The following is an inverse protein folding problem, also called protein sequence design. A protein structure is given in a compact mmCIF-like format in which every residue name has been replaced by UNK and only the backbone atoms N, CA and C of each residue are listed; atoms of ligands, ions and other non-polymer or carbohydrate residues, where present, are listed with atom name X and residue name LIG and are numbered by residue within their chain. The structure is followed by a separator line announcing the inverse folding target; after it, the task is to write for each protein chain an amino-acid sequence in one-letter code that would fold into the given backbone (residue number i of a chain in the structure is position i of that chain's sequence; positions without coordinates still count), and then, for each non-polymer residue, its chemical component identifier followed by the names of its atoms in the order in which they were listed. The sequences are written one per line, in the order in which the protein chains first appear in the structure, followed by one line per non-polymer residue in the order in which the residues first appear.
data_IF_522604053892
#
_entry.id   IF_522604053892
#
_cell.length_a   1.000
_cell.length_b   1.000
_cell.length_c   1.000
_cell.angle_alpha   90.00
_cell.angle_beta   90.00
_cell.angle_gamma   90.00
#
_symmetry.space_group_name_H-M   'P 1'
#
loop_
_entity.id
_entity.type
_entity.pdbx_description
1 polymer ?
#
# COMPACT_ATOMS: atom_id res chain seq x y z
N UNK A 1 22.58 -41.18 -6.73
CA UNK A 1 23.63 -40.54 -5.50
C UNK A 1 22.85 -39.03 -5.51
N UNK A 2 22.29 -38.72 -6.70
CA UNK A 2 22.11 -37.19 -6.35
C UNK A 2 20.58 -37.49 -5.39
N UNK A 3 19.84 -38.43 -5.53
CA UNK A 3 18.48 -37.95 -5.02
C UNK A 3 18.97 -37.73 -3.07
N UNK A 4 20.03 -38.67 -2.73
CA UNK A 4 20.15 -38.27 -1.42
C UNK A 4 21.07 -36.93 -0.85
N UNK A 5 21.64 -36.42 -2.10
CA UNK A 5 22.34 -34.85 -1.76
C UNK A 5 21.42 -33.92 -1.75
N UNK A 6 20.21 -34.02 -2.84
CA UNK A 6 18.92 -33.08 -2.76
C UNK A 6 18.01 -33.19 -1.46
N UNK A 7 18.51 -34.52 -1.19
CA UNK A 7 17.34 -34.53 0.32
C UNK A 7 18.35 -34.08 1.24
N UNK A 8 19.36 -34.27 1.60
CA UNK A 8 20.05 -33.67 2.29
C UNK A 8 20.34 -32.02 2.10
N UNK A 9 20.52 -31.46 1.25
CA UNK A 9 20.24 -29.58 0.99
C UNK A 9 19.43 -29.38 1.51
N UNK A 10 17.85 -29.90 1.17
CA UNK A 10 16.43 -29.29 1.71
C UNK A 10 16.66 -29.70 2.99
N UNK A 11 16.97 -30.58 4.08
CA UNK A 11 17.50 -30.50 5.16
C UNK A 11 17.86 -29.72 5.66
N UNK A 12 19.29 -29.56 5.34
CA UNK A 12 20.05 -28.60 5.79
C UNK A 12 19.82 -27.04 5.27
N UNK A 13 19.17 -26.86 4.44
CA UNK A 13 18.20 -25.64 4.54
C UNK A 13 17.40 -25.23 5.17
N UNK A 14 16.64 -26.55 5.06
CA UNK A 14 15.51 -26.53 6.14
C UNK A 14 16.13 -25.95 7.63
N UNK A 15 16.90 -26.70 8.27
CA UNK A 15 17.86 -26.23 9.73
C UNK A 15 18.01 -24.69 9.72
N UNK A 16 19.27 -24.82 8.11
CA UNK A 16 19.14 -23.03 7.62
C UNK A 16 18.07 -21.95 8.19
N UNK A 17 17.02 -22.28 7.51
CA UNK A 17 15.70 -21.53 7.84
C UNK A 17 15.58 -21.49 9.37
N UNK A 18 15.23 -22.56 9.93
CA UNK A 18 15.14 -23.14 11.32
C UNK A 18 15.45 -22.37 12.36
N UNK A 19 17.05 -21.85 11.95
CA UNK A 19 18.10 -21.46 12.70
C UNK A 19 18.23 -19.70 12.83
N UNK A 20 17.92 -19.26 11.22
CA UNK A 20 17.26 -17.96 10.89
C UNK A 20 16.35 -17.49 11.82
N UNK A 21 15.05 -17.94 11.81
CA UNK A 21 14.42 -18.17 11.98
C UNK A 21 14.02 -17.91 13.93
N UNK A 22 15.03 -18.85 14.18
CA UNK A 22 15.74 -18.98 16.23
C UNK A 22 16.57 -17.62 15.86
N UNK A 23 17.10 -17.23 15.66
CA UNK A 23 18.04 -15.90 15.31
C UNK A 23 17.73 -14.44 15.23
N UNK A 24 16.51 -14.79 14.64
CA UNK A 24 15.41 -13.52 14.25
C UNK A 24 14.31 -13.58 16.02
N UNK A 25 14.18 -14.58 16.47
CA UNK A 25 13.72 -14.94 17.74
C UNK A 25 14.68 -14.85 19.26
N UNK A 26 15.85 -14.83 18.68
CA UNK A 26 17.09 -14.35 19.61
C UNK A 26 17.03 -12.34 20.10
N UNK A 27 16.77 -11.95 18.66
CA UNK A 27 17.06 -10.53 19.01
C UNK A 27 15.30 -10.26 19.62
N UNK A 28 14.31 -11.31 19.67
CA UNK A 28 13.04 -10.98 19.92
C UNK A 28 12.73 -10.57 21.71
N UNK A 29 14.37 -11.03 22.29
CA UNK A 29 14.11 -10.73 23.95
C UNK A 29 14.08 -9.37 24.17
N UNK A 30 15.11 -8.44 23.83
CA UNK A 30 15.43 -7.21 23.66
C UNK A 30 14.34 -6.68 23.63
N UNK A 31 13.39 -6.71 22.24
CA UNK A 31 11.86 -6.00 21.42
C UNK A 31 11.05 -6.03 22.75
N UNK A 32 10.85 -7.64 23.17
CA UNK A 32 9.76 -7.82 24.20
C UNK A 32 10.49 -7.22 25.45
N UNK A 33 11.43 -6.97 25.88
CA UNK A 33 11.78 -5.99 27.49
C UNK A 33 11.28 -4.13 26.83
N UNK A 34 11.30 -3.96 25.50
CA UNK A 34 10.75 -2.67 25.23
C UNK A 34 9.31 -2.59 25.02
N UNK A 35 8.75 -3.43 24.32
CA UNK A 35 7.07 -3.90 24.67
C UNK A 35 7.05 -4.14 26.02
N UNK A 36 7.30 -5.13 26.95
CA UNK A 36 7.07 -5.08 28.21
C UNK A 36 6.56 -4.15 28.95
N UNK A 37 7.74 -2.84 28.90
CA UNK A 37 6.83 -1.28 29.75
C UNK A 37 5.62 -0.71 28.52
N UNK A 38 5.61 -1.17 27.80
CA UNK A 38 3.91 -0.42 27.36
C UNK A 38 2.76 -1.50 27.44
N UNK A 39 2.83 -2.65 28.19
CA UNK A 39 2.53 -3.66 27.63
C UNK A 39 0.85 -3.74 29.12
N UNK A 40 1.13 -2.44 29.96
CA UNK A 40 1.09 -2.33 30.77
C UNK A 40 -0.63 -2.09 30.72
N UNK A 41 -1.68 -2.72 31.08
CA UNK A 41 -3.24 -2.71 31.03
C UNK A 41 -3.64 -2.49 29.59
N UNK A 42 -3.10 -2.98 28.44
CA UNK A 42 -3.58 -3.93 27.16
C UNK A 42 -3.73 -5.31 26.95
N UNK A 43 -4.78 -6.11 27.16
CA UNK A 43 -4.91 -7.47 26.81
C UNK A 43 -5.09 -7.58 25.30
N UNK A 44 -3.69 -8.01 25.08
CA UNK A 44 -3.67 -8.53 23.54
C UNK A 44 -3.76 -9.40 23.23
N UNK A 45 -4.80 -10.61 24.15
CA UNK A 45 -5.20 -11.67 23.31
C UNK A 45 -6.90 -11.16 22.99
N UNK A 46 -7.32 -9.96 23.32
CA UNK A 46 -8.38 -9.07 23.11
C UNK A 46 -7.99 -8.11 21.69
N UNK A 47 -7.33 -7.84 21.23
CA UNK A 47 -6.97 -6.89 20.63
C UNK A 47 -6.53 -8.08 19.22
N UNK A 48 -5.82 -9.03 19.31
CA UNK A 48 -5.83 -9.95 18.63
C UNK A 48 -6.86 -10.63 17.83
N UNK A 49 -7.27 -11.17 18.64
CA UNK A 49 -9.21 -11.79 18.61
C UNK A 49 -9.79 -10.94 17.68
N UNK A 50 -10.08 -9.60 17.99
CA UNK A 50 -10.70 -8.77 17.13
C UNK A 50 -10.06 -8.51 15.98
N UNK A 51 -8.64 -8.06 15.83
CA UNK A 51 -8.28 -7.66 14.95
C UNK A 51 -8.38 -9.24 13.87
N UNK A 52 -8.33 -10.58 13.85
CA UNK A 52 -8.74 -11.43 13.08
C UNK A 52 -10.09 -11.26 12.72
N UNK A 53 -11.12 -10.80 13.15
CA UNK A 53 -12.57 -10.66 12.87
C UNK A 53 -13.07 -9.26 12.56
N UNK A 54 -11.76 -8.14 12.41
CA UNK A 54 -11.90 -6.86 11.98
C UNK A 54 -12.44 -7.09 10.23
N UNK A 55 -13.64 -6.08 9.64
CA UNK A 55 -13.81 -6.11 8.70
C UNK A 55 -13.32 -5.36 8.05
N UNK A 56 -12.43 -5.71 6.91
CA UNK A 56 -11.24 -5.27 5.64
C UNK A 56 -11.63 -5.67 3.98
N UNK A 57 -11.07 -4.88 3.05
CA UNK A 57 -11.66 -5.33 1.66
C UNK A 57 -11.55 -6.56 1.50
N UNK A 58 -10.80 -7.57 1.99
CA UNK A 58 -11.26 -8.93 1.48
C UNK A 58 -12.03 -9.60 2.15
N UNK A 59 -12.76 -10.36 2.03
CA UNK A 59 -13.56 -11.17 1.95
C UNK A 59 -13.31 -12.11 3.66
N UNK A 60 -14.42 -12.23 4.53
CA UNK A 60 -14.13 -13.27 5.64
C UNK A 60 -14.73 -14.60 5.45
N UNK A 61 -15.75 -15.02 4.39
CA UNK A 61 -16.39 -15.97 4.20
C UNK A 61 -15.20 -17.08 3.36
N UNK A 62 -14.77 -18.05 3.57
CA UNK A 62 -14.20 -19.36 2.91
C UNK A 62 -15.03 -19.58 1.25
N UNK A 63 -16.44 -19.01 0.81
CA UNK A 63 -16.86 -19.53 0.27
C UNK A 63 -16.72 -18.15 -1.23
N UNK A 64 -16.73 -16.99 -0.43
CA UNK A 64 -16.33 -15.61 -0.66
C UNK A 64 -15.28 -15.83 -1.93
N UNK A 65 -14.24 -15.93 -0.66
CA UNK A 65 -12.82 -16.01 -1.09
C UNK A 65 -12.38 -16.78 -2.39
N UNK A 66 -13.09 -17.88 -2.05
CA UNK A 66 -12.78 -18.74 -3.14
C UNK A 66 -13.53 -18.40 -4.32
N UNK A 67 -14.88 -17.76 -4.39
CA UNK A 67 -15.42 -17.19 -5.47
C UNK A 67 -14.45 -15.77 -6.22
N UNK A 68 -13.87 -15.29 -5.66
CA UNK A 68 -12.91 -14.39 -5.41
C UNK A 68 -11.56 -15.05 -6.62
N UNK A 69 -11.00 -15.69 -5.75
CA UNK A 69 -9.72 -16.55 -6.32
C UNK A 69 -10.19 -17.34 -8.10
N UNK A 70 -11.35 -18.03 -8.15
CA UNK A 70 -11.75 -18.79 -8.76
C UNK A 70 -12.09 -17.58 -10.39
N UNK A 71 -12.79 -16.10 -9.61
CA UNK A 71 -12.78 -15.20 -11.00
C UNK A 71 -11.68 -14.49 -11.47
N UNK A 72 -10.38 -14.12 -10.23
CA UNK A 72 -9.53 -13.30 -10.69
C UNK A 72 -8.57 -14.41 -11.52
N UNK A 73 -8.73 -15.66 -11.08
CA UNK A 73 -7.55 -16.46 -12.23
C UNK A 73 -8.44 -16.57 -13.55
N UNK A 74 -10.21 -17.13 -14.07
CA UNK A 74 -10.57 -16.86 -14.59
C UNK A 74 -10.22 -15.45 -16.12
N UNK A 75 -10.11 -14.47 -15.35
CA UNK A 75 -10.21 -12.96 -15.89
C UNK A 75 -9.29 -12.52 -16.14
N UNK A 76 -8.14 -12.75 -15.16
CA UNK A 76 -6.73 -12.11 -14.97
C UNK A 76 -5.37 -13.54 -14.81
N UNK A 77 -5.67 -14.46 -15.64
CA UNK A 77 -4.69 -15.57 -15.67
C UNK A 77 -3.04 -14.79 -15.74
N UNK A 78 -3.08 -14.25 -16.56
CA UNK A 78 -1.25 -13.21 -16.68
C UNK A 78 -1.04 -12.19 -15.62
N UNK A 79 -2.34 -12.07 -14.72
CA UNK A 79 -1.69 -11.14 -13.30
C UNK A 79 -1.67 -11.99 -12.39
N UNK A 80 -1.73 -13.57 -12.11
CA UNK A 80 -2.02 -14.62 -11.83
C UNK A 80 -0.33 -14.86 -11.21
N UNK A 81 -0.09 -15.46 -12.59
CA UNK A 81 1.30 -15.76 -13.22
C UNK A 81 2.43 -14.73 -12.82
N UNK A 82 1.84 -13.46 -13.13
CA UNK A 82 2.94 -12.27 -12.55
C UNK A 82 3.08 -12.09 -11.17
N UNK A 83 2.39 -12.00 -10.18
CA UNK A 83 2.16 -11.98 -9.04
C UNK A 83 2.96 -13.39 -8.26
N UNK A 84 2.82 -14.38 -8.77
CA UNK A 84 2.94 -15.73 -8.21
C UNK A 84 4.92 -15.52 -8.58
N UNK A 85 5.11 -14.75 -9.82
CA UNK A 85 6.26 -14.59 -9.99
C UNK A 85 7.07 -14.06 -9.18
N UNK A 86 6.83 -12.69 -8.67
CA UNK A 86 7.05 -11.10 -7.98
C UNK A 86 6.79 -11.73 -6.97
N UNK A 87 6.01 -12.91 -5.99
CA UNK A 87 6.12 -13.05 -4.69
C UNK A 87 7.53 -14.70 -4.58
N UNK A 88 7.70 -15.21 -5.73
CA UNK A 88 9.01 -15.52 -5.80
C UNK A 88 10.47 -14.91 -5.10
N UNK A 89 10.26 -13.84 -6.31
CA UNK A 89 11.46 -12.59 -6.22
C UNK A 89 11.55 -12.20 -4.77
N UNK A 90 10.41 -11.57 -4.20
CA UNK A 90 10.62 -11.15 -2.53
C UNK A 90 10.44 -12.33 -1.68
N UNK A 91 10.45 -13.76 -1.87
CA UNK A 91 11.26 -15.12 -1.38
C UNK A 91 12.40 -14.90 -1.41
N UNK A 92 12.87 -14.21 -2.46
CA UNK A 92 14.40 -14.45 -3.05
C UNK A 92 15.20 -12.62 -2.70
N UNK A 93 14.49 -11.77 -1.85
CA UNK A 93 15.07 -10.87 -1.19
C UNK A 93 15.92 -9.74 -2.60
N UNK A 94 14.41 -9.91 -3.64
CA UNK A 94 15.42 -8.86 -4.86
C UNK A 94 13.49 -8.48 -4.99
N UNK A 95 14.01 -7.02 -5.22
CA UNK A 95 12.91 -6.21 -5.16
C UNK A 95 12.81 -4.85 -5.79
N UNK A 96 12.59 -4.67 -6.86
CA UNK A 96 12.02 -3.07 -7.67
C UNK A 96 12.11 -2.09 -7.17
N UNK A 97 12.65 -1.15 -6.97
CA UNK A 97 12.66 -0.08 -6.24
C UNK A 97 12.82 1.37 -7.32
N UNK A 98 12.45 2.43 -7.09
CA UNK A 98 13.19 3.30 -8.05
C UNK A 98 13.33 3.12 -9.58
N UNK A 99 12.49 2.25 -10.25
CA UNK A 99 13.29 1.76 -11.65
C UNK A 99 14.88 1.02 -11.39
N UNK A 100 15.05 0.66 -10.69
CA UNK A 100 16.36 -0.53 -10.49
C UNK A 100 15.93 -2.06 -9.22
N UNK A 101 16.39 -3.05 -9.49
CA UNK A 101 16.96 -4.25 -9.05
C UNK A 101 17.40 -4.07 -7.59
N UNK A 102 16.85 -4.50 -6.63
CA UNK A 102 17.99 -4.29 -5.29
C UNK A 102 17.90 -5.79 -4.76
N UNK A 103 18.98 -6.04 -4.79
CA UNK A 103 19.28 -7.39 -4.05
C UNK A 103 19.80 -7.89 -2.68
N UNK A 104 19.34 -8.49 -1.97
CA UNK A 104 19.71 -8.54 -0.12
C UNK A 104 20.29 -10.02 -0.39
N UNK A 105 21.15 -10.31 0.74
CA UNK A 105 21.50 -11.58 1.35
C UNK A 105 20.33 -12.44 1.63
N UNK A 106 20.54 -13.87 1.59
CA UNK A 106 19.74 -14.53 2.41
C UNK A 106 19.79 -14.69 4.01
N UNK A 107 20.50 -13.75 4.55
CA UNK A 107 20.90 -14.15 5.87
C UNK A 107 19.86 -12.81 6.21
N UNK A 108 19.62 -11.95 5.44
CA UNK A 108 18.31 -10.95 6.25
C UNK A 108 18.54 -9.77 5.16
N UNK A 109 18.14 -9.00 4.81
CA UNK A 109 17.37 -7.76 4.34
C UNK A 109 18.40 -6.45 4.90
N UNK A 110 18.77 -5.51 4.40
CA UNK A 110 19.94 -4.32 4.44
C UNK A 110 18.98 -3.17 4.69
N UNK A 111 18.18 -3.25 5.57
CA UNK A 111 16.98 -2.64 5.53
C UNK A 111 17.78 -0.67 5.75
N UNK A 112 19.05 -0.60 6.07
CA UNK A 112 19.21 0.78 6.18
C UNK A 112 20.60 0.90 4.91
N UNK A 113 20.54 0.20 4.00
CA UNK A 113 21.47 0.26 3.24
C UNK A 113 20.90 0.87 1.77
N UNK A 114 21.46 2.21 1.40
CA UNK A 114 21.41 2.78 -0.07
C UNK A 114 22.07 1.97 -0.92
N UNK A 115 21.46 0.88 -2.05
CA UNK A 115 22.11 -0.29 -2.56
C UNK A 115 22.46 0.99 -4.28
N UNK A 116 22.15 2.45 -4.55
CA UNK A 116 22.93 2.74 -5.50
C UNK A 116 24.17 3.59 -5.32
N UNK A 117 24.25 4.35 -4.34
CA UNK A 117 25.36 5.02 -3.64
C UNK A 117 26.39 4.46 -2.87
N UNK A 118 25.70 2.70 -2.46
CA UNK A 118 26.43 2.00 -0.99
C UNK A 118 26.75 2.36 0.02
N UNK A 119 26.19 3.14 0.36
CA UNK A 119 26.15 4.12 1.71
C UNK A 119 25.15 3.46 2.56
N UNK A 120 25.45 3.23 3.85
CA UNK A 120 24.52 2.51 4.93
C UNK A 120 24.13 3.68 6.09
N UNK A 121 22.83 3.91 6.25
CA UNK A 121 22.60 4.87 7.39
C UNK A 121 23.11 3.99 9.33
N UNK A 122 23.39 4.77 9.85
CA UNK A 122 23.59 4.36 10.94
C UNK A 122 22.32 3.84 11.92
N UNK A 123 21.95 2.62 11.95
CA UNK A 123 20.60 2.74 12.97
C UNK A 123 20.42 2.76 14.09
N UNK A 124 21.61 3.11 14.62
CA UNK A 124 21.44 3.89 16.12
C UNK A 124 21.33 5.56 16.31
N UNK A 125 21.00 6.06 15.36
CA UNK A 125 21.13 7.70 15.03
C UNK A 125 19.43 7.70 15.42
N UNK A 126 18.84 8.94 16.00
CA UNK A 126 17.80 9.53 16.46
C UNK A 126 17.02 10.00 15.32
N UNK A 127 15.85 9.43 14.67
CA UNK A 127 15.58 9.53 13.31
C UNK A 127 15.77 10.94 12.48
N UNK A 128 15.17 11.96 13.59
CA UNK A 128 15.22 13.08 13.55
C UNK A 128 16.69 13.65 12.95
N UNK A 129 17.58 13.38 13.49
CA UNK A 129 18.96 13.55 13.01
C UNK A 129 19.25 13.38 11.54
N UNK A 130 19.00 12.49 11.11
CA UNK A 130 19.01 11.72 9.75
C UNK A 130 18.42 12.62 8.87
N UNK A 131 19.29 13.03 7.73
CA UNK A 131 19.37 14.23 6.42
C UNK A 131 19.13 13.77 5.18
N UNK A 132 18.47 14.32 4.40
CA UNK A 132 18.50 13.94 3.07
C UNK A 132 20.05 14.33 2.49
N UNK A 133 20.55 13.78 1.78
CA UNK A 133 21.82 14.00 1.29
C UNK A 133 21.88 15.72 0.37
N UNK A 134 22.80 16.40 0.62
CA UNK A 134 22.49 17.53 0.04
C UNK A 134 23.68 17.30 -1.40
N UNK A 135 22.40 18.44 -2.63
CA UNK A 135 23.09 17.98 -4.10
C UNK A 135 24.36 18.75 -3.73
N UNK A 136 25.45 18.23 -4.97
CA UNK A 136 24.98 17.15 -5.97
C UNK A 136 24.53 15.90 -5.07
N UNK A 137 24.72 15.38 -3.95
CA UNK A 137 24.26 14.46 -3.35
C UNK A 137 25.76 13.53 -3.79
N UNK A 138 25.18 12.34 -1.88
CA UNK A 138 26.43 11.29 -1.78
C UNK A 138 25.47 10.02 -1.23
N UNK A 139 23.97 10.05 -1.07
CA UNK A 139 23.14 8.74 -1.30
C UNK A 139 21.87 8.85 -1.07
N UNK A 140 21.35 8.10 -1.70
CA UNK A 140 19.87 8.24 -2.31
C UNK A 140 18.93 7.51 -0.98
N UNK A 141 17.99 8.70 -0.22
CA UNK A 141 17.33 7.63 0.93
C UNK A 141 15.84 7.38 0.89
N UNK A 142 15.96 7.71 -0.08
CA UNK A 142 14.32 6.55 -0.40
C UNK A 142 14.70 5.29 -1.11
N UNK A 143 15.62 4.77 -1.15
CA UNK A 143 16.21 3.59 -1.28
C UNK A 143 15.70 2.69 -0.49
N UNK A 144 16.12 2.89 1.55
CA UNK A 144 15.56 2.70 2.48
C UNK A 144 13.74 2.54 2.72
N UNK A 145 13.42 3.72 2.16
CA UNK A 145 11.90 4.08 2.84
C UNK A 145 11.38 3.34 1.56
N UNK A 146 11.28 3.28 0.43
CA UNK A 146 10.33 2.17 -0.67
C UNK A 146 10.43 1.17 0.24
N UNK A 147 11.69 0.52 0.05
CA UNK A 147 11.52 -1.08 0.71
C UNK A 147 11.18 -1.25 1.97
N UNK A 148 11.35 -0.33 2.82
CA UNK A 148 10.54 -0.07 4.01
C UNK A 148 8.58 0.27 4.38
N UNK A 149 8.34 0.26 2.85
CA UNK A 149 7.02 1.04 2.55
C UNK A 149 5.83 -0.38 2.83
N UNK A 150 6.74 -1.82 2.34
CA UNK A 150 6.42 -3.29 2.46
C UNK A 150 5.46 -3.64 1.12
N UNK A 151 5.12 -2.74 0.10
CA UNK A 151 4.46 -2.67 -0.39
C UNK A 151 3.99 -4.42 -1.33
N UNK A 152 5.29 -5.18 -1.07
CA UNK A 152 6.00 -6.41 -2.14
C UNK A 152 4.93 -7.44 -0.66
N UNK A 153 4.54 -6.97 0.39
CA UNK A 153 4.06 -8.10 1.36
C UNK A 153 2.14 -8.44 0.96
N UNK A 154 1.72 -7.68 -0.15
CA UNK A 154 0.34 -7.92 -0.65
C UNK A 154 0.61 -8.90 -1.80
N UNK A 155 1.62 -8.90 -2.71
CA UNK A 155 2.19 -10.02 -3.76
C UNK A 155 2.41 -11.62 -3.05
N UNK A 156 2.72 -11.50 -2.05
CA UNK A 156 3.35 -12.52 -0.50
C UNK A 156 1.62 -12.89 -0.29
N UNK A 157 0.78 -12.24 0.28
CA UNK A 157 -0.58 -12.72 0.41
C UNK A 157 -1.39 -12.82 -0.81
N UNK A 158 -1.39 -12.47 -2.38
CA UNK A 158 -2.25 -12.81 -2.77
C UNK A 158 -1.87 -14.33 -3.65
N UNK A 159 -0.32 -14.75 -3.89
CA UNK A 159 0.08 -15.68 -3.99
C UNK A 159 0.28 -16.42 -3.01
N UNK A 160 -0.56 -16.32 -1.74
CA UNK A 160 -0.71 -17.37 -0.98
C UNK A 160 -2.37 -17.77 -1.28
N UNK A 161 -3.38 -16.75 -1.41
CA UNK A 161 -4.54 -17.30 -1.55
C UNK A 161 -4.40 -18.21 -3.16
N UNK A 162 -3.80 -17.44 -4.40
CA UNK A 162 -3.74 -18.75 -5.45
C UNK A 162 -3.46 -19.82 -5.15
N UNK A 163 -2.09 -20.23 -4.16
CA UNK A 163 -1.20 -21.92 -4.31
C UNK A 163 -1.61 -22.42 -3.24
N UNK A 164 -1.84 -22.07 -2.22
CA UNK A 164 -2.08 -22.24 -0.59
C UNK A 164 -0.78 -22.45 0.14
N UNK A 165 0.59 -22.09 -0.47
CA UNK A 165 1.77 -22.43 -0.31
C UNK A 165 1.98 -21.22 0.98
N UNK A 166 2.36 -22.41 2.07
CA UNK A 166 2.77 -21.52 3.41
C UNK A 166 4.55 -20.89 3.81
N UNK A 167 4.62 -21.25 2.54
CA UNK A 167 6.27 -20.48 1.97
C UNK A 167 6.13 -19.14 2.02
N UNK A 168 4.86 -18.38 1.68
CA UNK A 168 4.89 -16.78 1.80
C UNK A 168 4.33 -16.78 2.58
N UNK A 169 3.63 -17.27 3.41
CA UNK A 169 3.45 -16.77 5.15
C UNK A 169 4.46 -16.69 6.07
N UNK A 170 5.27 -17.85 5.60
CA UNK A 170 6.46 -17.86 6.66
C UNK A 170 7.65 -16.77 5.74
N UNK A 171 8.01 -16.37 4.83
CA UNK A 171 8.31 -15.02 4.41
C UNK A 171 7.58 -13.65 5.15
N UNK A 172 6.46 -13.69 4.92
CA UNK A 172 6.18 -12.29 5.50
C UNK A 172 6.13 -12.44 6.66
N UNK A 173 6.36 -13.28 7.95
CA UNK A 173 6.69 -13.45 9.35
C UNK A 173 8.25 -12.93 9.40
N UNK A 174 8.79 -13.66 8.19
CA UNK A 174 10.53 -13.81 8.79
C UNK A 174 10.47 -12.46 8.46
N UNK A 175 10.07 -11.36 7.48
CA UNK A 175 10.67 -10.09 7.25
C UNK A 175 10.10 -9.08 7.82
N UNK A 176 8.75 -9.22 7.97
CA UNK A 176 8.26 -8.21 9.18
C UNK A 176 9.42 -8.62 10.47
N UNK A 177 9.71 -9.45 10.97
CA UNK A 177 10.10 -10.14 12.53
C UNK A 177 11.61 -9.26 11.66
N UNK A 178 12.04 -9.52 11.36
CA UNK A 178 13.47 -8.74 10.63
C UNK A 178 13.55 -7.40 10.53
N UNK A 179 12.46 -7.03 10.45
CA UNK A 179 12.30 -5.31 10.02
C UNK A 179 12.49 -4.59 11.45
N UNK A 180 11.51 -5.05 12.57
CA UNK A 180 11.34 -5.17 13.91
C UNK A 180 12.43 -5.06 14.51
N UNK A 181 13.21 -6.18 14.36
CA UNK A 181 14.79 -6.24 15.06
C UNK A 181 16.02 -5.41 14.45
N UNK A 182 15.25 -5.28 13.58
CA UNK A 182 16.94 -3.93 12.87
C UNK A 182 16.47 -2.47 12.44
N UNK A 183 15.00 -2.30 13.43
CA UNK A 183 14.53 -0.84 13.30
C UNK A 183 14.33 -0.44 14.65
N UNK A 184 14.84 -0.30 15.47
CA UNK A 184 14.58 -0.11 16.74
C UNK A 184 13.82 1.47 16.68
N UNK A 185 12.55 1.77 17.45
CA UNK A 185 12.06 3.00 17.39
C UNK A 185 12.83 3.65 18.64
N UNK A 186 12.64 4.83 18.71
CA UNK A 186 13.11 6.10 17.38
C UNK A 186 14.32 6.37 16.22
N UNK A 187 14.78 5.34 16.24
CA UNK A 187 16.51 4.82 15.27
C UNK A 187 16.28 4.69 13.84
N UNK A 188 17.52 5.31 13.26
CA UNK A 188 17.66 4.86 11.79
C UNK A 188 16.48 5.72 10.97
N UNK A 189 16.67 5.14 9.65
CA UNK A 189 16.22 6.25 8.93
C UNK A 189 15.30 5.62 7.98
N UNK A 190 14.63 4.54 8.99
CA UNK A 190 13.02 4.48 8.24
C UNK A 190 11.93 4.43 9.10
N UNK A 191 12.19 6.16 10.10
CA UNK A 191 11.48 6.48 10.93
C UNK A 191 11.64 8.06 10.57
N UNK A 192 11.79 8.39 9.59
CA UNK A 192 12.61 9.88 9.12
C UNK A 192 11.02 10.31 8.70
N UNK A 193 10.42 9.28 8.22
CA UNK A 193 9.17 9.97 6.76
C UNK A 193 8.15 9.54 7.61
N UNK A 194 6.92 10.35 8.33
CA UNK A 194 5.61 9.70 9.00
C UNK A 194 5.28 9.17 7.61
N UNK A 195 5.17 9.68 6.52
CA UNK A 195 4.46 9.10 5.52
C UNK A 195 4.70 7.80 4.89
N UNK A 196 6.25 7.43 5.16
CA UNK A 196 6.43 6.29 5.03
C UNK A 196 6.07 5.15 5.93
N UNK A 197 6.32 5.89 7.41
CA UNK A 197 6.06 4.79 8.60
C UNK A 197 4.29 4.66 8.51
N UNK A 198 3.39 5.57 7.90
CA UNK A 198 2.20 5.43 7.20
C UNK A 198 1.51 4.10 6.27
N UNK A 199 2.55 4.51 5.15
CA UNK A 199 2.32 3.23 3.59
C UNK A 199 2.65 1.80 4.50
N UNK A 200 3.78 1.85 5.24
CA UNK A 200 4.27 0.73 5.49
C UNK A 200 3.18 -0.10 6.64
N UNK A 201 2.40 0.62 7.44
CA UNK A 201 1.28 0.31 8.17
C UNK A 201 0.16 -0.38 7.40
N UNK A 202 -0.34 0.41 6.35
CA UNK A 202 -1.03 0.06 5.65
C UNK A 202 -0.90 -1.15 4.53
N UNK A 203 0.03 -1.48 4.23
CA UNK A 203 0.73 -2.39 3.55
C UNK A 203 1.05 -4.00 4.57
N UNK A 204 1.44 -3.87 5.66
CA UNK A 204 1.50 -4.52 6.52
C UNK A 204 0.15 -5.32 7.28
N UNK A 205 -0.65 -4.40 7.21
CA UNK A 205 -2.28 -4.95 7.33
C UNK A 205 -2.78 -5.70 6.35
N UNK A 206 -2.84 -4.97 4.94
CA UNK A 206 -2.88 -5.78 3.63
C UNK A 206 -2.42 -7.11 3.91
N UNK A 207 -0.72 -7.11 4.07
CA UNK A 207 0.09 -8.59 4.00
C UNK A 207 -0.66 -9.44 5.20
N UNK A 208 -0.99 -8.88 6.26
CA UNK A 208 -1.76 -9.75 7.22
C UNK A 208 -3.25 -10.39 7.06
N UNK A 209 -4.09 -9.33 6.49
CA UNK A 209 -5.41 -9.89 6.36
C UNK A 209 -5.77 -10.94 4.95
N UNK A 210 -4.80 -11.27 4.31
CA UNK A 210 -4.78 -12.21 3.43
C UNK A 210 -3.59 -13.13 3.78
N UNK A 211 -2.98 -13.25 4.77
CA UNK A 211 -2.55 -14.22 5.70
C UNK A 211 -2.80 -14.68 6.99
N UNK A 212 -3.58 -13.87 7.52
CA UNK A 212 -4.61 -13.98 9.09
C UNK A 212 -5.35 -15.49 9.39
N UNK A 213 -5.66 -16.38 8.24
CA UNK A 213 -5.41 -18.03 8.18
C UNK A 213 -4.31 -18.61 8.33
N UNK A 214 -3.14 -18.49 7.81
CA UNK A 214 -2.32 -19.08 7.64
C UNK A 214 -2.14 -19.34 9.10
N UNK A 215 -1.58 -21.09 9.52
CA UNK A 215 -0.71 -21.51 10.56
C UNK A 215 0.59 -20.86 11.18
N UNK A 216 0.87 -20.20 10.13
CA UNK A 216 2.68 -20.01 10.44
C UNK A 216 2.18 -18.23 10.99
N UNK A 217 1.11 -17.72 10.94
CA UNK A 217 0.89 -16.38 12.03
C UNK A 217 0.88 -17.10 13.47
N UNK A 218 1.63 -17.18 14.28
CA UNK A 218 1.32 -17.40 15.29
C UNK A 218 0.70 -16.50 16.26
N UNK A 219 0.35 -16.71 17.37
CA UNK A 219 -0.35 -15.66 18.76
C UNK A 219 1.09 -14.31 18.95
N UNK A 220 2.13 -15.51 19.21
CA UNK A 220 3.59 -14.39 19.86
C UNK A 220 3.82 -13.25 18.35
N UNK A 221 3.65 -13.83 17.29
CA UNK A 221 3.76 -13.28 16.31
C UNK A 221 2.74 -11.52 16.20
N UNK A 222 1.97 -12.12 16.29
CA UNK A 222 0.65 -11.02 16.08
C UNK A 222 0.84 -10.19 17.00
N UNK A 223 0.98 -10.39 18.29
CA UNK A 223 1.05 -9.64 19.25
C UNK A 223 2.40 -8.57 18.90
N UNK A 224 3.68 -9.23 18.12
CA UNK A 224 4.90 -8.73 18.06
C UNK A 224 4.26 -7.55 17.03
N UNK A 225 3.16 -7.82 15.99
CA UNK A 225 3.40 -7.32 14.70
C UNK A 225 1.54 -6.19 14.99
N UNK A 226 1.26 -6.10 16.04
CA UNK A 226 0.31 -5.11 16.48
C UNK A 226 0.91 -4.08 17.54
N UNK A 227 1.65 -4.59 18.48
CA UNK A 227 2.76 -3.99 18.84
C UNK A 227 3.56 -3.01 18.45
N UNK A 228 4.13 -3.46 17.16
CA UNK A 228 4.83 -2.26 16.64
C UNK A 228 3.91 -1.63 15.52
N UNK A 229 2.67 -2.09 15.10
CA UNK A 229 1.60 -1.16 14.49
C UNK A 229 1.61 0.01 15.54
N UNK A 230 1.15 -0.31 16.65
CA UNK A 230 0.64 1.15 17.98
C UNK A 230 1.85 1.62 17.97
N UNK A 231 3.03 1.21 17.81
CA UNK A 231 4.35 2.26 17.81
C UNK A 231 4.03 3.05 16.68
N UNK A 232 3.96 2.24 15.87
CA UNK A 232 3.72 3.54 14.24
C UNK A 232 2.71 4.05 14.04
N UNK A 233 1.52 4.26 14.85
CA UNK A 233 0.59 4.93 15.09
C UNK A 233 1.17 6.20 15.78
N UNK A 234 1.61 5.12 17.04
CA UNK A 234 2.19 6.77 18.15
C UNK A 234 3.35 7.20 17.61
N UNK A 235 3.86 7.09 16.17
CA UNK A 235 5.11 7.75 15.72
C UNK A 235 4.71 9.01 14.84
N UNK A 236 3.65 8.40 14.34
CA UNK A 236 2.84 9.02 13.41
C UNK A 236 1.93 10.23 13.56
N UNK A 237 1.07 9.92 14.97
CA UNK A 237 0.39 11.38 15.70
C UNK A 237 1.43 12.16 16.08
N UNK A 238 2.42 11.85 16.87
CA UNK A 238 3.36 12.83 17.17
C UNK A 238 4.00 13.39 16.05
N UNK A 239 4.60 13.66 15.13
CA UNK A 239 5.25 13.39 14.32
C UNK A 239 4.58 13.98 12.59
N UNK A 240 3.51 14.26 12.41
CA UNK A 240 1.82 14.58 11.65
C UNK A 240 2.96 16.23 11.09
N UNK A 241 2.72 15.60 9.24
CA UNK A 241 3.36 16.44 8.37
C UNK A 241 2.91 17.59 8.32
N UNK A 242 2.12 18.41 9.41
CA UNK A 242 1.05 19.43 9.05
C UNK A 242 1.16 20.44 9.49
N UNK A 243 2.83 20.76 9.08
CA UNK A 243 3.57 22.19 9.67
C UNK A 243 4.13 23.02 7.98
N UNK A 244 2.89 24.17 7.78
CA UNK A 244 2.64 24.50 6.51
C UNK A 244 1.99 24.51 5.81
N UNK A 245 2.06 24.24 4.41
CA UNK A 245 1.11 23.32 3.51
C UNK A 245 1.40 22.21 3.55
N UNK A 246 0.32 21.61 4.01
CA UNK A 246 -0.17 20.28 3.78
C UNK A 246 -0.50 19.87 2.27
N UNK A 247 0.30 18.47 2.05
CA UNK A 247 -0.13 17.46 1.06
C UNK A 247 -0.11 16.28 0.94
N UNK A 248 0.41 15.80 -0.12
CA UNK A 248 -0.06 14.21 0.29
C UNK A 248 1.31 13.21 1.39
N UNK A 249 1.80 14.27 2.09
CA UNK A 249 2.69 13.50 3.13
C UNK A 249 1.17 12.93 4.34
N UNK A 250 0.57 14.50 4.39
CA UNK A 250 -0.18 14.62 5.20
C UNK A 250 -1.12 13.77 5.21
N UNK A 251 -1.53 14.02 3.78
CA UNK A 251 -2.39 12.76 3.15
C UNK A 251 -2.18 11.40 4.29
N UNK A 252 -1.54 11.07 3.79
CA UNK A 252 -0.75 9.49 4.24
C UNK A 252 -0.57 9.22 5.52
N UNK A 253 -0.27 10.28 6.34
CA UNK A 253 -0.22 10.50 7.74
C UNK A 253 -1.73 9.98 8.29
N UNK A 254 -2.78 10.95 7.70
CA UNK A 254 -4.32 10.44 7.71
C UNK A 254 -4.98 9.15 7.51
N UNK A 255 -4.18 8.92 6.28
CA UNK A 255 -4.72 7.14 5.78
C UNK A 255 -4.03 6.33 7.25
N UNK A 256 -3.14 6.19 7.26
CA UNK A 256 -2.25 5.57 8.20
C UNK A 256 -3.35 5.52 9.84
N UNK A 257 -3.39 6.71 9.54
CA UNK A 257 -4.21 6.50 11.47
C UNK A 257 -5.80 6.15 11.24
N UNK A 258 -6.09 6.20 9.95
CA UNK A 258 -7.16 5.69 9.71
C UNK A 258 -7.73 4.39 9.91
N UNK A 259 -6.49 3.85 9.53
CA UNK A 259 -6.31 2.51 9.04
C UNK A 259 -6.38 1.82 10.35
N UNK A 260 -5.06 2.24 11.31
CA UNK A 260 -4.98 1.60 12.67
C UNK A 260 -6.18 2.02 13.38
N UNK A 261 -6.68 2.90 13.48
CA UNK A 261 -8.13 3.59 13.92
C UNK A 261 -9.30 2.32 14.16
N UNK A 262 -8.99 1.51 12.58
CA UNK A 262 -10.21 1.21 12.31
C UNK A 262 -10.15 -0.39 12.36
N UNK A 263 -8.98 -0.68 12.25
CA UNK A 263 -8.70 -2.12 12.05
C UNK A 263 -8.30 -2.85 13.27
N UNK A 264 -7.77 -1.92 14.54
CA UNK A 264 -7.22 -2.53 15.83
C UNK A 264 -7.72 -1.45 17.00
N UNK A 265 -9.33 -1.31 16.88
CA UNK A 265 -10.10 -0.61 17.95
C UNK A 265 -10.24 -0.64 19.30
N UNK A 266 -9.54 -1.94 19.43
CA UNK A 266 -8.55 -2.25 20.72
C UNK A 266 -7.71 -1.40 21.62
N UNK A 267 -6.94 -0.90 20.80
CA UNK A 267 -5.59 -0.68 21.19
C UNK A 267 -5.61 1.01 22.02
N UNK A 268 -5.34 1.30 22.71
CA UNK A 268 -5.43 2.65 23.34
C UNK A 268 -4.82 3.86 22.14
N UNK A 269 -5.65 4.81 22.66
CA UNK A 269 -5.91 5.79 21.02
C UNK A 269 -6.38 6.00 20.05
N UNK A 270 -6.42 4.57 19.47
CA UNK A 270 -6.70 4.36 18.37
C UNK A 270 -8.51 5.18 18.08
N UNK A 271 -9.20 5.28 18.83
CA UNK A 271 -10.33 6.01 18.82
C UNK A 271 -10.05 7.15 18.39
N UNK A 272 -9.08 7.77 19.28
CA UNK A 272 -9.01 8.80 19.23
C UNK A 272 -8.45 9.24 17.55
N UNK A 273 -7.53 8.96 17.34
CA UNK A 273 -6.82 8.73 16.07
C UNK A 273 -7.70 8.23 14.81
N UNK A 274 -8.52 7.60 15.05
CA UNK A 274 -9.97 6.97 13.74
C UNK A 274 -10.53 8.56 13.66
N UNK A 275 -11.04 9.32 14.81
CA UNK A 275 -11.96 10.27 14.57
C UNK A 275 -11.54 11.23 14.13
N UNK A 276 -9.97 11.92 14.68
CA UNK A 276 -8.81 12.43 14.20
C UNK A 276 -9.02 12.78 12.11
N UNK A 277 -8.05 11.25 11.85
CA UNK A 277 -8.48 10.70 10.65
C UNK A 277 -9.29 10.80 9.90
N UNK A 278 -10.15 10.67 10.15
CA UNK A 278 -11.39 11.01 9.38
C UNK A 278 -11.81 12.21 9.20
N UNK A 279 -12.37 12.89 10.27
CA UNK A 279 -12.48 14.79 10.52
C UNK A 279 -11.29 14.92 9.50
N UNK A 280 -10.25 15.19 9.61
CA UNK A 280 -9.35 16.06 9.04
C UNK A 280 -8.93 15.25 7.38
N UNK A 281 -9.65 13.76 7.15
CA UNK A 281 -9.44 13.62 5.55
C UNK A 281 -10.31 14.36 5.01
N UNK A 282 -11.66 14.78 5.46
CA UNK A 282 -12.57 15.37 4.40
C UNK A 282 -12.18 16.82 4.88
N UNK A 283 -11.30 17.40 5.64
CA UNK A 283 -10.80 18.97 5.33
C UNK A 283 -10.44 18.51 4.64
N UNK A 284 -8.66 18.02 4.24
CA UNK A 284 -8.09 18.00 3.46
C UNK A 284 -8.35 18.02 2.33
N UNK A 285 -9.32 16.98 2.19
CA UNK A 285 -10.27 17.21 0.42
C UNK A 285 -10.60 18.18 -0.03
N UNK A 286 -10.96 19.13 0.66
CA UNK A 286 -11.58 20.63 0.12
C UNK A 286 -10.22 21.59 0.24
N UNK A 287 -9.33 20.97 0.85
CA UNK A 287 -7.84 22.34 1.66
C UNK A 287 -6.57 21.85 0.06
N UNK A 288 -6.75 20.80 -0.34
CA UNK A 288 -6.05 19.89 -1.05
C UNK A 288 -6.14 19.64 -2.77
N UNK A 289 -7.71 19.87 -3.13
CA UNK A 289 -8.45 19.65 -3.92
C UNK A 289 -9.36 20.61 -4.68
N UNK A 290 -9.10 21.05 -5.75
CA UNK A 290 -9.70 22.09 -6.24
C UNK A 290 -11.38 22.07 -6.58
N UNK A 291 -12.11 23.07 -6.29
CA UNK A 291 -13.71 22.79 -7.35
C UNK A 291 -13.64 21.69 -8.46
N UNK A 292 -12.81 21.89 -9.25
CA UNK A 292 -12.92 21.50 -10.31
C UNK A 292 -12.11 19.97 -10.26
N UNK A 293 -11.77 19.26 -9.23
CA UNK A 293 -11.12 18.14 -8.71
C UNK A 293 -9.73 17.92 -8.95
N UNK A 294 -8.93 18.86 -10.05
CA UNK A 294 -7.46 19.03 -9.45
C UNK A 294 -6.66 19.07 -8.20
N UNK A 295 -5.92 18.06 -7.94
CA UNK A 295 -5.06 18.24 -6.86
C UNK A 295 -4.19 19.35 -6.75
N UNK A 296 -4.08 20.41 -5.80
CA UNK A 296 -3.17 21.57 -5.71
C UNK A 296 -1.54 21.39 -6.05
N UNK A 297 -1.14 19.93 -5.39
CA UNK A 297 0.61 20.04 -5.49
C UNK A 297 0.69 20.38 -7.21
N UNK A 298 0.20 20.33 -8.69
CA UNK A 298 -0.14 20.65 -9.94
C UNK A 298 0.76 19.33 -10.32
N UNK A 299 1.19 18.12 -9.80
CA UNK A 299 1.50 17.19 -10.47
C UNK A 299 0.56 16.06 -10.93
N UNK A 300 0.81 15.39 -11.58
CA UNK A 300 0.10 14.07 -12.07
C UNK A 300 0.33 12.86 -11.39
N UNK A 301 1.29 12.53 -11.17
CA UNK A 301 1.88 11.52 -10.16
C UNK A 301 1.22 11.62 -8.58
N UNK A 302 1.52 13.23 -8.23
CA UNK A 302 0.98 13.63 -6.64
C UNK A 302 -0.80 13.14 -6.88
N UNK A 303 -1.23 13.81 -7.98
CA UNK A 303 -2.73 13.96 -8.11
C UNK A 303 -3.31 11.92 -8.08
N UNK A 304 -2.75 11.19 -8.57
CA UNK A 304 -2.96 9.90 -8.34
C UNK A 304 -2.69 9.28 -7.16
N UNK A 305 -1.42 9.28 -6.82
CA UNK A 305 -1.42 8.89 -5.11
C UNK A 305 -2.67 10.22 -4.50
N UNK A 306 -2.65 10.86 -4.21
CA UNK A 306 -3.95 11.54 -3.05
C UNK A 306 -4.92 11.01 -4.02
N UNK A 307 -5.59 10.50 -5.39
CA UNK A 307 -6.78 9.95 -5.26
C UNK A 307 -6.58 8.66 -4.87
N UNK A 308 -5.61 7.87 -4.63
CA UNK A 308 -5.78 6.50 -4.12
C UNK A 308 -6.07 6.61 -2.76
N UNK A 309 -5.16 7.36 -1.75
CA UNK A 309 -5.41 7.73 -0.80
C UNK A 309 -6.66 7.72 -0.03
N UNK A 310 -7.24 9.43 -0.57
CA UNK A 310 -9.34 9.14 -0.51
C UNK A 310 -9.66 7.91 -0.98
N UNK A 311 -9.49 7.25 -2.03
CA UNK A 311 -10.60 6.75 -2.37
C UNK A 311 -10.41 5.20 -1.04
N UNK A 312 -9.15 4.68 -1.02
CA UNK A 312 -8.76 3.71 -0.16
C UNK A 312 -8.92 3.93 1.25
N UNK A 313 -8.75 5.12 1.90
CA UNK A 313 -9.69 5.37 3.48
C UNK A 313 -10.94 5.29 3.25
N UNK A 314 -11.91 6.10 2.03
CA UNK A 314 -13.60 6.46 2.20
C UNK A 314 -13.78 5.01 2.08
N UNK A 315 -13.21 3.74 1.03
CA UNK A 315 -13.53 2.47 0.83
C UNK A 315 -13.83 1.88 2.45
N UNK A 316 -13.00 2.08 3.15
CA UNK A 316 -12.20 1.71 4.25
C UNK A 316 -13.55 2.21 5.30
N UNK A 317 -13.70 3.24 5.43
CA UNK A 317 -13.88 3.77 6.79
C UNK A 317 -15.84 3.37 6.18
N UNK A 318 -16.51 3.12 4.99
CA UNK A 318 -17.70 2.87 4.48
C UNK A 318 -18.09 1.44 5.20
N UNK A 319 -16.95 0.42 5.04
CA UNK A 319 -17.06 -0.56 5.69
C UNK A 319 -17.49 -1.20 6.96
N UNK A 320 -16.85 0.30 8.04
CA UNK A 320 -17.72 0.35 9.46
C UNK A 320 -18.74 1.41 9.26
N UNK A 321 -19.42 1.69 8.35
CA UNK A 321 -20.52 2.66 8.10
C UNK A 321 -20.29 4.11 8.81
N UNK A 322 -18.84 4.16 8.32
CA UNK A 322 -19.08 5.81 8.11
C UNK A 322 -18.80 6.24 6.80
N UNK A 323 -19.51 7.88 6.50
CA UNK A 323 -19.78 8.34 5.63
C UNK A 323 -19.05 9.44 5.82
N UNK A 324 -18.37 10.03 4.44
CA UNK A 324 -18.12 11.62 3.78
C UNK A 324 -19.14 12.53 3.71
N UNK A 325 -19.11 13.41 3.93
CA UNK A 325 -20.76 14.54 3.14
C UNK A 325 -20.91 14.34 1.80
N UNK A 326 -21.94 14.38 1.21
CA UNK A 326 -21.97 14.56 -0.23
C UNK A 326 -21.36 15.10 -0.89
N UNK A 327 -20.42 16.41 -0.22
CA UNK A 327 -19.29 17.41 -1.08
C UNK A 327 -18.18 17.00 -1.22
N UNK A 328 -17.64 16.27 -0.11
CA UNK A 328 -16.56 15.42 -0.35
C UNK A 328 -16.79 14.31 -1.37
N UNK A 329 -17.52 13.62 -1.16
CA UNK A 329 -18.07 12.49 -2.56
C UNK A 329 -18.01 13.04 -3.89
N UNK A 330 -18.63 14.14 -4.04
CA UNK A 330 -18.41 14.60 -5.34
C UNK A 330 -17.27 15.34 -5.59
N UNK A 331 -16.39 15.79 -4.89
CA UNK A 331 -15.04 16.58 -4.60
C UNK A 331 -14.06 14.92 -5.34
N UNK A 332 -14.17 14.09 -4.31
CA UNK A 332 -13.62 12.82 -5.04
C UNK A 332 -13.69 12.29 -6.26
N UNK A 333 -15.54 12.34 -6.83
CA UNK A 333 -15.71 12.02 -7.97
C UNK A 333 -14.94 12.85 -9.03
N UNK A 334 -14.87 13.64 -8.65
CA UNK A 334 -14.43 15.17 -9.67
C UNK A 334 -12.61 14.47 -9.82
N UNK A 335 -12.34 14.16 -9.34
CA UNK A 335 -10.49 13.74 -9.51
C UNK A 335 -10.89 12.89 -10.05
N UNK A 336 -11.66 11.65 -10.27
CA UNK A 336 -11.76 10.92 -11.28
C UNK A 336 -11.73 11.30 -12.89
N UNK A 337 -13.08 12.08 -12.85
CA UNK A 337 -12.82 12.52 -13.66
C UNK A 337 -12.07 13.11 -14.35
N UNK A 338 -11.26 14.09 -13.69
CA UNK A 338 -9.96 14.65 -14.21
C UNK A 338 -8.73 13.89 -14.97
N UNK A 339 -8.93 12.36 -14.21
CA UNK A 339 -7.94 11.01 -14.75
C UNK A 339 -8.56 10.67 -15.71
N UNK A 340 -9.80 10.79 -15.99
CA UNK A 340 -10.77 10.02 -17.31
C UNK A 340 -10.15 11.08 -18.64
N UNK A 341 -10.45 12.19 -18.45
CA UNK A 341 -10.07 13.33 -19.73
C UNK A 341 -8.68 13.68 -19.79
N UNK A 342 -7.64 13.54 -18.98
CA UNK A 342 -6.42 13.11 -19.04
C UNK A 342 -5.66 12.13 -19.39
N UNK A 343 -6.31 11.14 -19.38
CA UNK A 343 -5.70 9.83 -20.04
C UNK A 343 -5.70 9.96 -21.71
N UNK A 344 -4.51 9.48 -22.34
CA UNK A 344 -5.00 9.20 -23.76
C UNK A 344 -5.15 8.14 -23.95
N UNK A 345 -5.85 7.64 -25.53
CA UNK A 345 -6.49 6.91 -26.43
C UNK A 345 -5.63 5.90 -25.71
N UNK A 346 -3.92 6.02 -25.51
CA UNK A 346 -3.36 4.65 -25.23
C UNK A 346 -3.41 3.94 -24.20
N UNK A 347 -4.53 5.06 -22.96
CA UNK A 347 -4.12 4.61 -21.27
C UNK A 347 -2.99 5.15 -20.37
N UNK A 348 -2.06 6.17 -21.09
CA UNK A 348 -0.98 6.92 -20.45
C UNK A 348 -1.91 7.95 -20.06
N UNK A 349 -1.30 8.81 -19.26
CA UNK A 349 -0.92 10.46 -18.50
C UNK A 349 0.14 11.05 -19.32
N UNK A 350 -0.13 12.16 -19.30
CA UNK A 350 1.61 13.12 -19.51
C UNK A 350 1.95 13.40 -18.14
N UNK A 351 3.34 13.60 -17.97
CA UNK A 351 4.31 13.61 -16.74
C UNK A 351 3.91 15.13 -16.50
N UNK A 352 3.31 15.50 -15.74
CA UNK A 352 3.62 16.76 -15.13
C UNK A 352 3.71 16.86 -14.19
N UNK A 353 4.82 17.83 -13.27
CA UNK A 353 5.18 18.22 -12.54
C UNK A 353 6.40 16.51 -11.82
N UNK A 354 6.51 17.18 -10.37
CA UNK A 354 7.60 16.17 -9.62
C UNK A 354 6.81 14.70 -9.86
N UNK A 355 7.63 13.92 -10.11
CA UNK A 355 7.31 12.14 -10.16
C UNK A 355 8.04 11.54 -9.02
N UNK A 356 7.70 10.94 -8.46
CA UNK A 356 8.55 10.09 -7.98
C UNK A 356 8.03 8.61 -7.50
N UNK A 357 6.86 7.99 -8.20
CA UNK A 357 6.09 6.85 -8.52
C UNK A 357 5.44 6.30 -7.38
N UNK A 358 5.13 7.10 -6.02
CA UNK A 358 4.61 7.22 -5.19
C UNK A 358 3.03 5.90 -5.35
N UNK A 359 3.16 5.35 -4.00
CA UNK A 359 1.60 4.37 -4.07
C UNK A 359 1.41 3.94 -2.45
N UNK A 360 0.31 4.04 -2.39
CA UNK A 360 -0.39 3.84 -0.70
C UNK A 360 -0.01 2.31 -0.53
N UNK A 361 -0.81 1.02 -1.56
CA UNK A 361 -0.78 -0.03 -1.76
C UNK A 361 -0.58 -0.31 -3.44
N UNK A 362 -0.09 -1.89 -3.80
CA UNK A 362 -0.01 -2.18 -5.14
C UNK A 362 -0.16 -3.32 -5.31
N UNK A 363 -1.41 -3.47 -6.01
CA UNK A 363 -2.58 -4.64 -5.66
C UNK A 363 -1.95 -5.56 -6.99
N UNK A 364 -2.06 -4.67 -8.23
CA UNK A 364 -1.17 -5.58 -9.28
C UNK A 364 0.21 -5.64 -9.31
N UNK A 365 0.64 -5.73 -10.77
CA UNK A 365 1.83 -6.07 -10.89
C UNK A 365 2.07 -5.66 -12.67
N UNK A 366 2.43 -4.24 -12.44
CA UNK A 366 2.56 -3.54 -13.85
C UNK A 366 3.53 -4.08 -14.97
N UNK A 367 3.46 -4.73 -16.11
CA UNK A 367 4.12 -4.92 -17.42
C UNK A 367 4.02 -4.18 -18.33
N UNK A 368 5.07 -3.67 -18.75
CA UNK A 368 6.42 -3.32 -18.52
C UNK A 368 6.28 -2.54 -16.79
N UNK A 369 7.04 -2.44 -15.93
CA UNK A 369 7.12 -1.72 -14.47
C UNK A 369 6.74 -0.06 -15.14
N UNK A 370 6.87 0.68 -15.72
CA UNK A 370 7.03 1.82 -15.92
C UNK A 370 5.58 2.50 -16.72
N UNK A 371 4.90 1.66 -16.85
CA UNK A 371 3.41 1.68 -17.07
C UNK A 371 2.65 1.65 -15.67
N UNK A 372 3.11 1.60 -14.25
CA UNK A 372 2.64 1.66 -13.30
C UNK A 372 2.73 3.51 -13.17
N UNK A 373 3.73 3.86 -13.43
CA UNK A 373 3.63 5.57 -13.65
C UNK A 373 3.10 6.38 -14.28
N UNK A 374 2.06 5.51 -15.42
CA UNK A 374 1.93 6.73 -16.43
C UNK A 374 0.00 6.25 -16.56
N UNK A 375 -0.22 5.14 -16.05
CA UNK A 375 -1.47 4.43 -16.24
C UNK A 375 -2.02 4.61 -14.99
N UNK A 376 -3.50 4.95 -14.88
CA UNK A 376 -4.07 5.66 -13.85
C UNK A 376 -5.43 5.25 -14.11
N UNK A 377 -5.48 4.31 -15.33
CA UNK A 377 -7.24 3.95 -15.38
C UNK A 377 -7.76 2.82 -13.84
N UNK A 378 -6.79 2.38 -13.45
CA UNK A 378 -7.44 1.53 -12.19
C UNK A 378 -7.81 2.23 -11.43
N UNK A 379 -7.65 3.39 -11.09
CA UNK A 379 -8.76 4.48 -10.22
C UNK A 379 -10.04 4.11 -10.43
N UNK A 380 -10.18 4.43 -11.98
CA UNK A 380 -11.76 4.96 -12.85
C UNK A 380 -12.17 3.59 -12.91
N UNK A 381 -11.64 2.23 -13.00
CA UNK A 381 -12.14 0.89 -12.45
C UNK A 381 -12.72 1.35 -11.33
N UNK A 382 -12.06 1.48 -9.79
CA UNK A 382 -12.69 1.32 -8.48
C UNK A 382 -13.86 2.71 -8.60
N UNK A 383 -13.33 3.88 -9.22
CA UNK A 383 -14.58 4.75 -9.12
C UNK A 383 -15.89 4.44 -9.34
N UNK A 384 -16.13 3.42 -10.83
CA UNK A 384 -16.86 3.30 -11.80
C UNK A 384 -18.07 2.61 -10.42
N UNK A 385 -17.28 1.25 -10.06
CA UNK A 385 -18.20 0.92 -8.66
C UNK A 385 -18.76 1.81 -7.91
N UNK A 386 -17.79 2.55 -7.49
CA UNK A 386 -18.38 3.19 -6.26
C UNK A 386 -19.46 4.70 -6.52
N UNK A 387 -19.16 5.25 -8.02
CA UNK A 387 -19.92 6.05 -8.29
C UNK A 387 -21.22 5.70 -9.25
N UNK A 388 -21.58 4.43 -9.84
CA UNK A 388 -22.29 3.26 -10.41
C UNK A 388 -21.93 4.54 -11.67
N UNK A 389 -20.77 5.22 -12.35
CA UNK A 389 -20.49 5.92 -13.41
C UNK A 389 -19.85 5.20 -14.68
N UNK A 390 -20.90 4.75 -15.82
CA UNK A 390 -20.42 3.49 -16.70
C UNK A 390 -19.12 4.23 -17.33
N UNK A 391 -19.32 5.96 -17.90
CA UNK A 391 -18.13 6.11 -18.31
C UNK A 391 -16.65 5.99 -17.90
N UNK A 392 -16.82 5.65 -16.42
CA UNK A 392 -15.60 5.74 -15.67
C UNK A 392 -15.70 4.09 -16.23
N UNK A 393 -16.36 3.16 -16.27
CA UNK A 393 -15.91 1.47 -16.99
C UNK A 393 -15.46 1.44 -17.85
N UNK A 394 -15.74 2.14 -19.13
CA UNK A 394 -15.42 2.06 -20.22
C UNK A 394 -14.14 2.50 -20.24
N UNK A 395 -14.03 3.73 -19.44
CA UNK A 395 -12.31 4.52 -19.52
C UNK A 395 -11.27 3.86 -19.28
N UNK A 396 -11.94 2.76 -18.30
CA UNK A 396 -10.99 1.92 -17.27
C UNK A 396 -10.45 0.88 -18.49
N UNK A 397 -10.99 0.67 -19.33
CA UNK A 397 -11.11 -0.73 -20.27
C UNK A 397 -10.55 -1.60 -19.37
N UNK A 398 -9.66 -2.49 -19.27
CA UNK A 398 -9.00 -3.68 -18.99
C UNK A 398 -8.41 -3.84 -17.68
N UNK A 399 -8.63 -2.58 -17.22
CA UNK A 399 -7.49 -1.98 -15.70
C UNK A 399 -8.63 -2.47 -14.15
N UNK A 400 -9.03 -3.33 -14.56
CA UNK A 400 -10.00 -3.85 -13.72
C UNK A 400 -9.38 -4.66 -12.28
N UNK A 401 -8.79 -5.23 -12.17
CA UNK A 401 -8.02 -6.02 -11.29
C UNK A 401 -7.49 -5.58 -9.36
N UNK A 402 -7.10 -4.46 -9.33
CA UNK A 402 -6.91 -3.24 -8.00
C UNK A 402 -8.54 -3.28 -7.79
N UNK A 403 -9.01 -2.98 -8.65
CA UNK A 403 -10.77 -2.70 -8.04
C UNK A 403 -11.56 -3.99 -7.54
N UNK A 404 -11.49 -5.31 -7.95
CA UNK A 404 -11.30 -6.54 -7.85
C UNK A 404 -11.17 -6.66 -6.24
N UNK A 405 -9.55 -6.53 -6.09
CA UNK A 405 -9.09 -6.52 -4.41
C UNK A 405 -10.04 -5.44 -3.29
N UNK A 406 -10.14 -4.57 -4.00
CA UNK A 406 -10.89 -3.32 -3.01
C UNK A 406 -12.42 -2.99 -2.79
N UNK A 407 -12.88 -4.37 -3.84
CA UNK A 407 -14.46 -3.93 -3.81
C UNK A 407 -15.08 -5.45 -3.77
N UNK A 408 -14.22 -6.29 -4.04
CA UNK A 408 -14.94 -7.91 -3.99
C UNK A 408 -15.82 -8.36 -5.31
N UNK A 409 -17.02 -9.01 -4.43
CA UNK A 409 -18.13 -9.45 -5.31
C UNK A 409 -18.53 -8.09 -6.20
N UNK A 410 -18.75 -6.87 -5.78
CA UNK A 410 -19.67 -5.93 -6.42
C UNK A 410 -18.96 -4.98 -7.79
N UNK A 411 -17.60 -5.62 -8.14
CA UNK A 411 -17.10 -5.74 -9.31
C UNK A 411 -18.09 -6.53 -10.19
N UNK A 412 -17.94 -7.59 -10.14
CA UNK A 412 -18.65 -8.40 -10.47
C UNK A 412 -20.36 -7.83 -11.11
N UNK A 413 -21.19 -8.39 -9.83
CA UNK A 413 -22.66 -7.42 -9.93
C UNK A 413 -22.48 -6.20 -11.03
N UNK A 414 -21.59 -5.03 -10.72
CA UNK A 414 -21.53 -3.86 -11.44
C UNK A 414 -21.34 -4.33 -13.05
N UNK A 415 -20.21 -5.22 -13.73
CA UNK A 415 -20.02 -5.50 -15.02
C UNK A 415 -21.08 -6.26 -15.34
N UNK A 416 -21.86 -7.15 -14.74
CA UNK A 416 -22.67 -7.87 -15.35
C UNK A 416 -23.79 -6.77 -15.83
N UNK A 417 -24.60 -5.61 -14.94
CA UNK A 417 -25.37 -4.80 -15.25
C UNK A 417 -24.98 -3.20 -16.50
N UNK A 418 -23.48 -3.64 -16.61
CA UNK A 418 -22.83 -2.90 -17.33
C UNK A 418 -22.82 -2.99 -18.91
N UNK A 419 -23.88 -2.58 -19.86
CA UNK A 419 -23.73 -3.70 -21.27
C UNK A 419 -24.04 -2.64 -21.92
N UNK A 420 -23.08 -1.22 -21.89
CA UNK A 420 -22.86 -0.89 -23.29
C UNK A 420 -21.51 -0.92 -23.99
N UNK A 421 -21.97 -0.71 -25.29
CA UNK A 421 -20.23 -1.37 -26.34
C UNK A 421 -20.18 0.62 -26.35
N UNK A 422 -20.80 1.53 -26.43
CA UNK A 422 -20.77 3.04 -26.82
C UNK A 422 -18.88 3.54 -26.16
N UNK A 423 -18.26 3.65 -26.79
CA UNK A 423 -17.25 4.67 -27.31
C UNK A 423 -17.49 5.79 -26.28
N UNK A 424 -16.58 6.18 -24.66
CA UNK A 424 -16.54 7.52 -24.11
C UNK A 424 -16.21 8.46 -24.93
N UNK A 425 -17.43 9.29 -25.13
CA UNK A 425 -16.44 10.89 -25.93
C UNK A 425 -16.40 11.58 -25.05
N UNK A 426 -14.75 11.53 -24.98
CA UNK A 426 -13.54 12.82 -24.58
C UNK A 426 -13.66 13.95 -25.39
N UNK A 427 -13.87 14.89 -24.50
CA UNK A 427 -14.19 16.72 -25.30
C UNK A 427 -13.14 16.86 -24.65
N UNK A 428 -12.53 18.46 -25.61
CA UNK A 428 -12.01 19.38 -24.85
C UNK A 428 -12.40 19.76 -23.24
N UNK A 429 -11.68 19.98 -22.10
CA UNK A 429 -11.55 20.05 -20.98
C UNK A 429 -10.90 21.26 -20.91
N UNK A 430 -11.54 22.34 -19.69
CA UNK A 430 -10.92 23.02 -19.07
C UNK A 430 -11.14 22.98 -17.39
N UNK A 431 -10.02 22.85 -16.76
CA UNK A 431 -9.61 22.64 -14.82
C UNK A 431 -8.99 24.04 -14.43
N UNK A 432 -9.99 25.26 -14.83
CA UNK A 432 -9.74 26.37 -14.29
C UNK A 432 -8.99 26.94 -13.06
N UNK A 433 -9.52 26.29 -11.91
CA UNK A 433 -9.22 26.09 -10.61
C UNK A 433 -7.87 25.83 -10.27
N UNK A 434 -7.50 24.87 -11.11
CA UNK A 434 -6.59 23.84 -11.12
C UNK A 434 -5.49 24.07 -12.37
N UNK A 435 -6.33 25.26 -13.05
CA UNK A 435 -4.64 25.90 -14.11
C UNK A 435 -4.45 24.93 -15.58
N UNK A 436 -5.09 23.46 -15.74
CA UNK A 436 -4.93 22.78 -16.67
C UNK A 436 -6.15 23.04 -17.42
N UNK A 437 -5.89 22.91 -19.16
CA UNK A 437 -6.54 22.85 -20.18
C UNK A 437 -6.39 21.63 -21.37
N UNK A 438 -7.22 20.91 -21.01
CA UNK A 438 -7.08 19.71 -22.25
C UNK A 438 -7.77 19.86 -23.70
N UNK A 439 -7.22 20.29 -24.72
CA UNK A 439 -7.69 20.56 -26.15
C UNK A 439 -7.64 18.74 -26.44
N UNK A 440 -8.78 18.41 -27.30
CA UNK A 440 -8.91 17.43 -27.75
C UNK A 440 -9.29 17.59 -29.04
N UNK A 441 -8.78 16.57 -30.49
CA UNK A 441 -9.70 16.54 -31.78
C UNK A 441 -9.09 15.14 -31.80
N UNK A 442 -10.12 14.24 -32.33
CA UNK A 442 -9.59 12.62 -32.74
C UNK A 442 -8.96 12.01 -31.91
N UNK A 443 -7.60 11.41 -31.97
CA UNK A 443 -6.48 10.73 -31.28
C UNK A 443 -5.50 12.14 -30.75
N UNK A 444 -5.71 13.48 -31.08
CA UNK A 444 -4.76 14.81 -30.93
C UNK A 444 -4.89 15.13 -29.41
N UNK A 445 -4.26 15.25 -28.53
CA UNK A 445 -4.35 15.33 -26.70
C UNK A 445 -3.59 16.63 -27.18
N UNK A 446 -3.64 17.91 -26.47
CA UNK A 446 -2.99 19.25 -25.66
C UNK A 446 -2.71 19.45 -24.58
N UNK A 447 -2.20 19.82 -23.84
CA UNK A 447 -2.32 19.64 -22.62
C UNK A 447 -1.55 21.10 -22.43
N UNK A 448 -2.34 22.18 -22.22
CA UNK A 448 -1.74 23.49 -21.20
C UNK A 448 -1.83 24.04 -19.72
N UNK A 449 -0.68 24.07 -19.30
CA UNK A 449 -0.93 24.64 -17.83
C UNK A 449 0.07 25.60 -17.78
#
# INVERSE_FOLDING_TARGET
MQSKVTKFIRKFYYKIKIFIYRISLKNLGVIQDFFQKWRRGTDWTIVESRARGAIFFLPQSPAERELIITRFKEQFSDQVELITKVAEQTRDHRFNLLGTLHIHPKSGIEWHLDTIYNYRFNSKFFFADIKPASYPGGYEIKVPWELSRFQHLIWLGQAYWFTGNELYAREFVSQVCDWIAHNPYPYGVNWTCPMDVSIRVVNWLWGYYFLKDSITLTDEFRQLMFESIWVHGKHIWHNLENIGSTNNHYLANLVGLIYIGLLCQELKETKQWREFGLRELEREMFKQVYPDGVNFEASTSYHRLATEMFLSATILASLYGYSFSSAYMKRLEKMLEFIMDLSKPDGTVPLIGDHDNGRLHRLKVWMPPEREWLDFRYLLAIGAVLFERQDFAIAAADQWEEALWLLGVRVFEYLSKSISSNKVSICSKAYADGGIYIMRHKDNQVIIR
#
